data_IF_858092808967
#
_entry.id   IF_858092808967
#
_cell.length_a   1.000
_cell.length_b   1.000
_cell.length_c   1.000
_cell.angle_alpha   90.00
_cell.angle_beta   90.00
_cell.angle_gamma   90.00
#
_symmetry.space_group_name_H-M   'P 1'
#
loop_
_entity.id
_entity.type
_entity.pdbx_description
1 polymer ?
#
# COMPACT_ATOMS: atom_id res chain seq x y z
N UNK A 1 59.99 -38.46 -21.83
CA UNK A 1 59.73 -39.77 -21.65
C UNK A 1 59.53 -40.49 -20.11
N UNK A 2 58.34 -40.35 -19.77
CA UNK A 2 57.52 -41.87 -19.40
C UNK A 2 58.76 -42.83 -18.71
N UNK A 3 58.10 -43.57 -17.52
CA UNK A 3 56.62 -43.75 -16.88
C UNK A 3 57.20 -45.09 -15.52
N UNK A 4 57.16 -44.86 -14.55
CA UNK A 4 55.68 -45.33 -13.83
C UNK A 4 55.52 -46.86 -13.26
N UNK A 5 55.46 -47.68 -12.42
CA UNK A 5 54.17 -47.16 -11.57
C UNK A 5 54.46 -48.60 -10.46
N UNK A 6 53.61 -48.46 -9.10
CA UNK A 6 53.64 -49.31 -7.97
C UNK A 6 52.36 -49.60 -7.30
N UNK A 7 51.85 -50.74 -7.66
CA UNK A 7 51.01 -51.92 -6.30
C UNK A 7 49.94 -51.23 -5.37
N UNK A 8 49.37 -51.93 -5.16
CA UNK A 8 47.95 -52.18 -4.43
C UNK A 8 48.65 -52.69 -2.95
N UNK A 9 46.87 -52.43 -1.59
CA UNK A 9 46.74 -53.39 -0.85
C UNK A 9 46.51 -52.75 0.36
N UNK A 10 45.02 -53.14 1.43
CA UNK A 10 44.39 -52.60 1.69
C UNK A 10 44.25 -53.37 3.29
N UNK A 11 43.67 -52.65 4.27
CA UNK A 11 42.18 -53.32 5.03
C UNK A 11 42.72 -52.88 6.56
N UNK A 12 41.41 -52.26 7.27
CA UNK A 12 40.64 -52.41 8.57
C UNK A 12 41.27 -52.13 10.02
N UNK A 13 40.80 -51.23 10.40
CA UNK A 13 40.23 -51.19 12.30
C UNK A 13 41.11 -51.56 13.02
N UNK A 14 41.21 -51.25 14.54
CA UNK A 14 41.16 -51.33 15.86
C UNK A 14 41.25 -49.79 17.09
N UNK A 15 40.18 -50.29 17.91
CA UNK A 15 40.01 -49.14 18.93
C UNK A 15 40.29 -48.88 20.00
N UNK A 16 40.90 -48.15 20.81
CA UNK A 16 40.46 -47.77 22.11
C UNK A 16 42.02 -47.61 23.18
N UNK A 17 41.69 -46.34 24.24
CA UNK A 17 41.69 -46.22 25.16
C UNK A 17 43.34 -45.86 26.05
N UNK A 18 43.31 -43.81 26.69
CA UNK A 18 42.94 -43.64 28.07
C UNK A 18 44.55 -43.70 28.67
N UNK A 19 44.35 -42.19 29.78
CA UNK A 19 45.82 -42.44 30.59
C UNK A 19 46.68 -41.52 30.48
N UNK A 20 47.62 -40.32 31.35
CA UNK A 20 46.91 -39.59 32.18
C UNK A 20 47.83 -39.08 32.71
N UNK A 21 47.92 -37.40 33.26
CA UNK A 21 48.70 -36.49 34.33
C UNK A 21 49.37 -35.12 33.48
N UNK A 22 48.77 -34.34 34.19
CA UNK A 22 49.40 -33.08 34.44
C UNK A 22 50.94 -32.73 34.06
N UNK A 23 51.17 -31.76 34.18
CA UNK A 23 51.34 -30.14 35.05
C UNK A 23 51.76 -28.94 34.32
N UNK A 24 51.01 -27.93 33.60
CA UNK A 24 51.75 -26.23 33.94
C UNK A 24 52.95 -25.55 33.11
N UNK A 25 52.09 -24.70 32.71
CA UNK A 25 52.82 -23.02 32.78
C UNK A 25 53.00 -22.41 31.07
N UNK A 26 51.99 -21.30 30.67
CA UNK A 26 51.97 -20.37 29.93
C UNK A 26 52.87 -20.06 28.39
N UNK A 27 51.90 -20.02 27.55
CA UNK A 27 52.16 -18.97 26.58
C UNK A 27 51.08 -18.81 25.73
N UNK A 28 50.29 -17.25 26.68
CA UNK A 28 49.62 -16.79 25.54
C UNK A 28 49.61 -16.40 23.92
N UNK A 29 48.86 -17.12 23.28
CA UNK A 29 49.01 -16.12 21.55
C UNK A 29 46.72 -16.74 21.81
N UNK A 30 47.03 -14.97 22.43
CA UNK A 30 45.82 -14.89 21.85
C UNK A 30 45.23 -15.31 20.36
N UNK A 31 44.51 -15.98 20.14
CA UNK A 31 44.13 -16.44 18.40
C UNK A 31 42.33 -16.07 18.74
N UNK A 32 42.62 -14.39 18.50
CA UNK A 32 41.36 -13.21 18.57
C UNK A 32 40.59 -14.05 17.32
N UNK A 33 39.78 -15.16 17.25
CA UNK A 33 38.78 -15.67 16.27
C UNK A 33 38.24 -14.36 15.27
N UNK A 34 38.18 -13.36 14.29
CA UNK A 34 37.63 -12.89 14.15
C UNK A 34 36.33 -13.36 13.42
N UNK A 35 35.38 -13.06 13.24
CA UNK A 35 34.70 -13.01 12.11
C UNK A 35 33.48 -13.98 11.94
N UNK A 36 32.41 -14.52 12.77
CA UNK A 36 31.69 -14.00 11.67
C UNK A 36 30.75 -12.44 12.11
N UNK A 37 30.91 -11.88 10.77
CA UNK A 37 30.41 -10.41 10.38
C UNK A 37 28.98 -10.85 11.19
N UNK A 38 28.86 -9.37 11.60
CA UNK A 38 27.15 -9.31 11.60
C UNK A 38 27.15 -8.47 10.42
N UNK A 39 25.41 -9.69 9.97
CA UNK A 39 24.88 -8.74 9.04
C UNK A 39 24.88 -7.35 9.00
N UNK A 40 25.69 -6.83 8.33
CA UNK A 40 25.53 -5.35 7.67
C UNK A 40 24.11 -5.25 6.76
N UNK A 41 22.71 -4.75 7.66
CA UNK A 41 21.24 -4.55 7.00
C UNK A 41 20.48 -6.16 6.52
N UNK A 42 20.52 -6.62 7.70
CA UNK A 42 19.36 -7.12 8.41
C UNK A 42 18.39 -5.77 8.08
N UNK A 43 17.45 -5.41 7.13
CA UNK A 43 16.63 -4.58 7.03
C UNK A 43 15.60 -4.43 7.92
N UNK A 44 15.65 -3.74 9.05
CA UNK A 44 14.75 -4.16 9.95
C UNK A 44 13.23 -3.87 9.39
N UNK A 45 12.45 -4.88 8.96
CA UNK A 45 11.43 -5.30 8.71
C UNK A 45 10.42 -5.57 10.02
N UNK A 46 10.83 -4.74 10.79
CA UNK A 46 9.17 -3.87 11.95
C UNK A 46 8.77 -3.18 11.65
N UNK A 47 7.74 -2.22 11.88
CA UNK A 47 7.05 -1.63 12.04
C UNK A 47 6.20 -1.42 13.30
N UNK A 48 5.77 -0.26 13.94
CA UNK A 48 5.37 0.16 14.98
C UNK A 48 3.64 -0.04 14.81
N UNK A 49 3.12 0.61 14.00
CA UNK A 49 1.89 0.83 13.37
C UNK A 49 1.22 0.48 12.43
N UNK A 50 0.18 0.44 12.01
CA UNK A 50 -0.59 0.29 10.61
C UNK A 50 -1.55 1.56 10.43
N UNK A 51 -1.28 1.84 9.27
CA UNK A 51 -2.36 3.42 8.48
C UNK A 51 -2.48 2.65 7.66
N UNK A 52 -3.99 2.77 7.75
CA UNK A 52 -4.85 2.19 6.80
C UNK A 52 -5.56 3.91 6.32
N UNK A 53 -5.37 3.52 5.18
CA UNK A 53 -5.48 4.65 4.22
C UNK A 53 -7.17 4.40 3.06
N UNK A 54 -7.70 5.00 3.26
CA UNK A 54 -9.13 5.22 1.94
C UNK A 54 -8.67 6.94 1.16
N UNK A 55 -9.48 6.21 -0.46
CA UNK A 55 -8.66 7.29 -1.26
C UNK A 55 -10.46 7.59 -1.76
N UNK A 56 -10.07 9.12 -2.21
CA UNK A 56 -11.74 9.71 -3.02
C UNK A 56 -11.11 8.97 -4.37
N UNK A 57 -11.85 8.27 -5.03
CA UNK A 57 -12.04 7.92 -6.68
C UNK A 57 -12.67 9.73 -7.47
N UNK A 58 -13.20 9.84 -6.91
CA UNK A 58 -13.12 10.81 -7.61
C UNK A 58 -11.98 12.07 -7.89
N UNK A 59 -11.16 12.60 -6.65
CA UNK A 59 -10.18 13.33 -6.68
C UNK A 59 -8.95 12.34 -7.17
N UNK A 60 -8.71 11.17 -7.37
CA UNK A 60 -7.87 10.35 -7.97
C UNK A 60 -7.88 10.55 -9.66
N UNK A 61 -8.90 10.07 -9.72
CA UNK A 61 -9.51 10.31 -11.12
C UNK A 61 -8.75 11.87 -12.19
N UNK A 62 -9.45 13.07 -11.16
CA UNK A 62 -8.93 14.26 -11.61
C UNK A 62 -7.46 14.37 -12.10
N UNK A 63 -6.79 13.41 -11.06
CA UNK A 63 -5.07 13.71 -11.11
C UNK A 63 -4.59 12.58 -12.12
N UNK A 64 -5.57 11.72 -12.33
CA UNK A 64 -5.04 10.60 -12.99
C UNK A 64 -5.25 10.80 -14.89
N UNK A 65 -6.30 11.50 -15.12
CA UNK A 65 -6.52 12.17 -16.39
C UNK A 65 -5.85 13.52 -16.44
N UNK A 66 -5.34 14.38 -15.46
CA UNK A 66 -4.99 15.46 -16.02
C UNK A 66 -3.64 15.72 -17.05
N UNK A 67 -3.64 16.58 -18.16
CA UNK A 67 -2.94 16.48 -18.73
C UNK A 67 -2.69 15.44 -19.88
N UNK A 68 -3.55 14.53 -19.76
CA UNK A 68 -3.48 12.91 -20.09
C UNK A 68 -5.21 12.62 -20.71
N UNK A 69 -5.59 12.90 -21.97
CA UNK A 69 -6.44 12.84 -22.78
C UNK A 69 -7.22 11.05 -23.14
N UNK A 70 -6.17 10.22 -23.24
CA UNK A 70 -6.63 9.20 -22.87
C UNK A 70 -6.84 8.07 -22.04
N UNK A 71 -6.07 9.01 -20.74
CA UNK A 71 -6.65 7.94 -19.65
C UNK A 71 -8.43 8.57 -18.98
N UNK A 72 -8.92 7.65 -18.48
CA UNK A 72 -10.20 7.36 -18.01
C UNK A 72 -10.19 6.71 -16.81
N UNK A 73 -11.12 6.67 -16.33
CA UNK A 73 -11.38 5.79 -14.96
C UNK A 73 -12.55 5.31 -14.50
N UNK A 74 -12.32 3.95 -13.27
CA UNK A 74 -13.04 3.26 -12.66
C UNK A 74 -13.51 3.40 -11.93
N UNK A 75 -14.78 3.34 -11.51
CA UNK A 75 -15.42 4.27 -10.12
C UNK A 75 -15.99 2.61 -9.62
N UNK A 76 -16.96 2.97 -8.16
CA UNK A 76 -17.49 1.88 -7.71
C UNK A 76 -18.71 1.83 -8.14
N UNK A 77 -19.33 1.08 -8.12
CA UNK A 77 -21.27 0.99 -8.86
C UNK A 77 -22.06 2.11 -7.77
N UNK A 78 -21.28 1.77 -6.58
CA UNK A 78 -22.03 3.19 -5.64
C UNK A 78 -21.70 4.26 -5.51
N UNK A 79 -22.11 5.42 -6.29
CA UNK A 79 -21.62 6.25 -6.07
C UNK A 79 -21.27 7.31 -5.33
N UNK A 80 -19.99 8.42 -5.16
CA UNK A 80 -19.83 8.85 -4.31
C UNK A 80 -19.48 8.12 -2.46
N UNK A 81 -18.50 6.91 -2.99
CA UNK A 81 -18.25 5.89 -2.05
C UNK A 81 -16.30 6.23 -2.21
N UNK A 82 -15.75 6.02 -0.61
CA UNK A 82 -14.79 5.79 -0.28
C UNK A 82 -13.84 4.71 -1.00
N UNK A 83 -13.12 4.38 -1.39
CA UNK A 83 -12.20 3.15 -1.59
C UNK A 83 -11.25 2.80 -0.55
N UNK A 84 -10.76 1.80 -0.37
CA UNK A 84 -9.37 1.48 0.06
C UNK A 84 -8.22 2.00 -0.91
N UNK A 85 -7.52 2.44 -0.16
CA UNK A 85 -5.85 2.54 -1.09
C UNK A 85 -5.32 1.05 -0.28
N UNK A 86 -5.11 1.26 0.45
CA UNK A 86 -4.39 0.38 1.05
C UNK A 86 -3.93 0.47 3.07
N UNK A 87 -3.27 -0.62 3.00
CA UNK A 87 -2.87 -0.84 4.58
C UNK A 87 -1.42 -0.97 4.97
N UNK A 88 -0.93 -0.02 5.17
CA UNK A 88 0.40 -0.15 5.22
C UNK A 88 1.23 -0.23 6.51
N UNK A 89 1.82 -1.20 6.80
CA UNK A 89 2.75 -1.36 7.96
C UNK A 89 4.11 0.56 7.96
N UNK A 90 4.04 0.82 9.14
CA UNK A 90 4.66 2.01 8.92
C UNK A 90 5.39 2.15 10.35
N UNK A 91 6.52 2.28 10.23
CA UNK A 91 7.82 2.59 11.36
C UNK A 91 7.36 4.04 11.39
N UNK A 92 7.48 4.64 13.07
CA UNK A 92 7.79 5.96 13.20
C UNK A 92 8.02 7.29 12.74
N UNK A 93 8.16 7.70 11.91
CA UNK A 93 9.05 8.91 10.99
C UNK A 93 9.62 8.21 10.16
N UNK A 94 8.94 7.72 9.60
CA UNK A 94 9.43 6.95 8.26
C UNK A 94 7.90 6.14 7.18
N UNK A 95 8.22 6.35 5.73
CA UNK A 95 7.18 6.07 4.86
C UNK A 95 7.04 4.69 5.34
N UNK A 96 7.70 3.33 5.52
CA UNK A 96 8.14 2.44 5.18
C UNK A 96 7.79 1.52 6.83
N UNK A 97 8.23 0.09 6.78
CA UNK A 97 8.83 -0.88 5.29
C UNK A 97 8.32 -0.84 4.11
N UNK A 98 9.08 -1.46 3.37
CA UNK A 98 8.64 -1.69 2.50
C UNK A 98 9.24 -3.18 1.27
N UNK A 99 8.58 -3.27 0.72
CA UNK A 99 8.70 -4.60 -0.09
C UNK A 99 9.37 -5.78 0.98
N UNK A 100 9.08 -6.09 2.37
CA UNK A 100 9.53 -6.84 3.22
C UNK A 100 9.63 -8.58 2.89
N UNK A 101 8.73 -8.51 1.88
CA UNK A 101 9.16 -9.97 1.13
C UNK A 101 9.31 -9.98 -0.59
N UNK A 102 10.41 -10.39 -1.25
CA UNK A 102 10.11 -10.32 -2.69
C UNK A 102 9.58 -11.52 -3.37
N UNK A 103 9.62 -12.53 -2.19
CA UNK A 103 8.96 -14.13 -2.90
C UNK A 103 7.78 -14.49 -2.61
N UNK A 104 7.48 -13.59 -1.82
CA UNK A 104 5.62 -13.59 -1.62
C UNK A 104 5.02 -12.35 -2.49
N UNK A 105 5.04 -12.72 -4.15
CA UNK A 105 4.57 -12.09 -5.19
C UNK A 105 2.52 -12.24 -4.61
N UNK A 106 2.12 -10.78 -5.31
CA UNK A 106 1.12 -11.25 -5.46
C UNK A 106 0.17 -12.55 -6.64
N UNK A 107 -0.86 -13.50 -6.23
CA UNK A 107 -1.27 -14.27 -6.69
C UNK A 107 -2.68 -14.09 -6.91
N UNK A 108 -3.34 -13.99 -8.27
CA UNK A 108 -4.72 -13.52 -7.74
C UNK A 108 -5.65 -14.34 -7.57
N UNK A 109 -5.22 -15.76 -7.62
CA UNK A 109 -5.68 -17.37 -7.03
C UNK A 109 -6.65 -16.96 -5.66
N UNK A 110 -5.29 -16.42 -4.88
CA UNK A 110 -5.91 -16.16 -3.59
C UNK A 110 -6.92 -15.12 -3.25
N UNK A 111 -7.09 -14.83 -3.93
CA UNK A 111 -8.19 -13.48 -3.47
C UNK A 111 -9.34 -13.93 -4.19
N UNK A 112 -9.27 -14.23 -5.29
CA UNK A 112 -10.22 -14.64 -6.44
C UNK A 112 -12.13 -14.95 -5.53
N UNK A 113 -11.90 -15.57 -4.09
CA UNK A 113 -13.13 -15.71 -3.67
C UNK A 113 -13.69 -14.40 -3.22
N UNK A 114 -12.60 -13.17 -3.87
CA UNK A 114 -13.43 -11.94 -3.19
C UNK A 114 -13.12 -10.87 -4.26
N UNK A 115 -12.68 -11.24 -5.36
CA UNK A 115 -12.65 -10.27 -6.08
C UNK A 115 -13.56 -9.49 -6.53
N UNK A 116 -14.91 -9.62 -6.55
CA UNK A 116 -15.79 -8.72 -6.30
C UNK A 116 -15.75 -7.66 -5.89
N UNK A 117 -15.74 -8.05 -4.19
CA UNK A 117 -16.06 -6.84 -3.16
C UNK A 117 -14.45 -6.25 -3.35
N UNK A 118 -13.37 -6.51 -3.65
CA UNK A 118 -12.39 -5.67 -4.07
C UNK A 118 -12.00 -4.88 -5.05
N UNK A 119 -13.36 -5.13 -6.11
CA UNK A 119 -13.19 -3.91 -7.27
C UNK A 119 -14.39 -3.02 -7.29
N UNK A 120 -15.27 -3.39 -5.70
CA UNK A 120 -15.93 -2.45 -5.22
C UNK A 120 -14.84 -1.39 -3.56
N UNK A 121 -14.72 -2.13 -3.43
CA UNK A 121 -14.04 -1.54 -1.74
C UNK A 121 -12.08 -1.20 -2.20
N UNK A 122 -11.71 -1.37 -3.06
CA UNK A 122 -10.66 -1.55 -3.03
C UNK A 122 -10.36 -1.37 -4.89
N UNK A 123 -11.07 -0.26 -5.33
CA UNK A 123 -11.31 -0.38 -6.88
C UNK A 123 -9.76 0.37 -7.27
N UNK A 124 -8.89 0.11 -8.15
CA UNK A 124 -8.40 0.03 -9.00
C UNK A 124 -9.00 1.39 -10.01
N UNK A 125 -8.70 2.74 -9.69
CA UNK A 125 -9.58 3.90 -10.73
C UNK A 125 -8.84 4.20 -12.00
N UNK A 126 -7.31 4.17 -12.04
CA UNK A 126 -6.75 3.74 -13.86
C UNK A 126 -7.19 2.92 -14.30
N UNK A 127 -8.27 3.33 -15.49
CA UNK A 127 -8.64 2.51 -15.78
C UNK A 127 -7.71 1.73 -17.15
N UNK A 128 -6.65 2.59 -17.43
CA UNK A 128 -5.63 2.12 -18.63
C UNK A 128 -4.35 1.03 -17.79
N UNK A 129 -4.84 0.72 -16.61
CA UNK A 129 -3.98 -0.37 -16.36
C UNK A 129 -4.63 -1.15 -15.69
N UNK A 130 -3.78 -2.48 -15.87
CA UNK A 130 -4.56 -3.80 -15.31
C UNK A 130 -5.69 -3.87 -14.48
N UNK A 131 -6.21 -4.82 -14.16
CA UNK A 131 -7.37 -5.26 -12.83
C UNK A 131 -6.96 -5.21 -11.20
N UNK A 132 -5.68 -6.02 -11.62
CA UNK A 132 -5.05 -6.14 -10.35
C UNK A 132 -3.69 -5.50 -10.15
N UNK A 133 -3.72 -4.38 -10.80
CA UNK A 133 -2.11 -3.48 -11.15
C UNK A 133 -2.26 -3.01 -9.02
N UNK A 134 -3.47 -2.15 -9.01
CA UNK A 134 -3.04 -1.69 -7.73
C UNK A 134 -3.11 -2.76 -6.48
N UNK A 135 -4.19 -3.93 -6.66
CA UNK A 135 -3.95 -4.93 -5.55
C UNK A 135 -2.81 -5.62 -5.22
N UNK A 136 -1.48 -5.90 -7.06
CA UNK A 136 -0.27 -6.32 -6.72
C UNK A 136 0.82 -5.54 -6.27
N UNK A 137 0.48 -3.98 -6.40
CA UNK A 137 1.01 -2.99 -5.98
C UNK A 137 1.16 -3.32 -4.31
N UNK A 138 -0.11 -3.42 -3.74
CA UNK A 138 0.18 -3.11 -2.41
C UNK A 138 0.00 -4.40 -1.55
N UNK A 139 -0.31 -5.21 -2.30
CA UNK A 139 0.65 -6.61 -1.74
C UNK A 139 1.95 -6.28 -1.54
N UNK A 140 2.48 -6.40 -3.13
CA UNK A 140 4.17 -6.42 -3.12
C UNK A 140 5.01 -5.78 -1.60
N UNK A 141 4.43 -4.46 -1.80
CA UNK A 141 5.31 -2.84 -1.36
C UNK A 141 4.59 -3.26 0.09
N UNK A 142 3.13 -3.61 0.60
CA UNK A 142 3.02 -3.29 1.42
C UNK A 142 2.48 -4.50 2.58
N UNK A 143 1.56 -5.15 1.65
CA UNK A 143 0.83 -6.51 2.63
C UNK A 143 2.19 -7.54 2.64
N UNK A 144 3.35 -7.83 2.30
CA UNK A 144 4.30 -8.49 2.60
C UNK A 144 5.22 -8.28 3.86
N UNK A 145 4.57 -7.11 4.26
CA UNK A 145 4.93 -6.28 5.87
C UNK A 145 3.83 -6.54 6.65
N UNK A 146 2.81 -6.10 6.28
CA UNK A 146 1.83 -7.14 7.39
C UNK A 146 1.57 -8.46 7.52
N UNK A 147 1.94 -8.99 6.41
CA UNK A 147 1.73 -10.53 6.41
C UNK A 147 2.88 -10.90 7.67
N UNK A 148 3.39 -10.44 8.72
CA UNK A 148 4.32 -10.59 9.52
C UNK A 148 3.36 -11.26 11.04
N UNK A 149 2.00 -10.63 11.27
CA UNK A 149 1.66 -10.86 11.99
C UNK A 149 -0.17 -11.85 11.39
N UNK A 150 -0.84 -12.54 12.58
CA UNK A 150 -1.53 -13.31 12.24
C UNK A 150 -3.08 -13.02 11.17
N UNK A 151 -3.06 -12.01 11.62
CA UNK A 151 -4.50 -10.99 11.06
C UNK A 151 -4.19 -10.25 9.62
N UNK A 152 -3.42 -10.49 8.81
CA UNK A 152 -2.50 -10.35 7.90
C UNK A 152 -2.08 -11.46 7.02
N UNK A 153 -1.29 -12.36 7.71
CA UNK A 153 -0.97 -13.49 7.26
C UNK A 153 -1.13 -14.84 6.03
N UNK A 154 -1.72 -13.96 4.98
CA UNK A 154 -2.05 -14.35 3.66
C UNK A 154 -2.74 -12.64 3.00
N UNK A 155 -2.59 -13.24 1.75
CA UNK A 155 -2.96 -12.39 0.70
C UNK A 155 -4.57 -12.59 1.13
N UNK A 156 -5.45 -13.29 1.15
CA UNK A 156 -6.62 -13.59 1.09
C UNK A 156 -6.90 -12.68 2.95
N UNK A 157 -6.58 -12.88 3.68
CA UNK A 157 -6.85 -11.72 5.26
C UNK A 157 -6.18 -10.17 5.10
N UNK A 158 -5.02 -10.18 4.08
CA UNK A 158 -4.93 -9.00 4.24
C UNK A 158 -5.86 -7.90 3.47
N UNK A 159 -6.37 -8.53 2.25
CA UNK A 159 -7.39 -7.88 1.44
C UNK A 159 -8.71 -8.17 1.84
N UNK A 160 -9.16 -9.05 2.61
CA UNK A 160 -10.38 -9.09 3.44
C UNK A 160 -10.35 -8.17 4.67
N UNK A 161 -9.37 -7.95 5.27
CA UNK A 161 -9.30 -7.21 6.46
C UNK A 161 -9.63 -5.62 6.08
N UNK A 162 -8.67 -5.48 4.78
CA UNK A 162 -9.18 -3.86 4.27
C UNK A 162 -10.50 -3.59 4.02
N UNK A 163 -10.74 -4.51 3.39
CA UNK A 163 -12.71 -4.59 3.38
C UNK A 163 -13.55 -4.13 4.34
N UNK A 164 -12.99 -5.29 5.67
CA UNK A 164 -13.52 -4.80 6.93
C UNK A 164 -13.50 -3.60 7.38
N UNK A 165 -11.73 -2.91 7.52
CA UNK A 165 -11.69 -1.75 7.37
C UNK A 165 -12.57 -0.86 6.73
N UNK A 166 -12.51 -0.83 5.76
CA UNK A 166 -13.53 -0.10 4.84
C UNK A 166 -14.96 0.00 5.37
N UNK A 167 -15.61 -0.90 5.76
CA UNK A 167 -16.78 -1.32 6.58
C UNK A 167 -17.68 -0.54 7.61
N UNK A 168 -15.91 -0.87 8.92
CA UNK A 168 -16.25 -0.27 10.24
C UNK A 168 -15.73 0.96 10.19
N UNK A 169 -15.10 1.96 9.19
CA UNK A 169 -14.30 2.86 9.71
C UNK A 169 -15.05 3.91 8.35
N UNK A 170 -15.74 3.74 7.68
CA UNK A 170 -16.32 4.40 6.45
C UNK A 170 -16.47 6.13 6.20
N UNK A 171 -15.39 6.76 5.61
CA UNK A 171 -15.19 7.80 5.58
C UNK A 171 -16.71 8.97 5.12
N UNK A 172 -17.19 8.24 4.12
CA UNK A 172 -18.66 9.00 3.37
C UNK A 172 -19.38 8.91 5.06
N UNK A 173 -20.07 8.09 5.70
CA UNK A 173 -20.57 8.76 7.00
C UNK A 173 -20.02 9.27 7.86
N UNK A 174 -18.78 9.52 8.70
CA UNK A 174 -18.29 10.72 9.11
C UNK A 174 -18.09 11.87 8.77
N UNK A 175 -18.19 12.20 7.09
CA UNK A 175 -18.10 13.39 6.30
C UNK A 175 -19.80 13.67 6.24
N UNK A 176 -20.40 13.16 6.07
CA UNK A 176 -22.21 13.20 5.98
C UNK A 176 -22.61 13.71 7.23
N UNK A 177 -21.91 12.79 8.57
CA UNK A 177 -22.71 13.46 9.91
C UNK A 177 -22.58 14.83 9.98
N UNK A 178 -21.32 15.08 9.27
CA UNK A 178 -20.70 16.72 9.46
C UNK A 178 -21.44 17.81 8.50
N UNK A 179 -22.40 17.14 7.75
CA UNK A 179 -23.05 17.64 6.78
C UNK A 179 -21.58 18.65 5.24
N UNK A 180 -20.70 17.26 5.23
CA UNK A 180 -19.24 17.70 4.62
C UNK A 180 -19.92 16.50 3.25
N UNK A 181 -20.55 16.92 2.36
CA UNK A 181 -21.26 16.12 0.82
C UNK A 181 -19.62 16.40 -0.50
N UNK A 182 -19.49 15.43 -1.33
CA UNK A 182 -18.86 15.91 -2.64
C UNK A 182 -19.74 17.43 -3.40
N UNK A 183 -19.05 17.92 -3.70
CA UNK A 183 -19.04 19.63 -4.40
C UNK A 183 -17.61 20.04 -5.64
N UNK A 184 -17.35 20.17 -6.49
CA UNK A 184 -17.13 20.94 -7.22
C UNK A 184 -16.59 22.49 -7.07
N UNK A 185 -17.60 23.25 -6.03
CA UNK A 185 -17.08 24.10 -6.27
C UNK A 185 -17.45 24.91 -4.56
N UNK A 186 -18.10 24.30 -3.72
CA UNK A 186 -17.81 24.75 -2.13
C UNK A 186 -15.93 23.86 -2.01
N UNK A 187 -15.05 25.08 -1.34
CA UNK A 187 -13.67 24.66 -0.88
C UNK A 187 -13.84 24.33 0.72
N UNK A 188 -13.52 23.39 1.08
CA UNK A 188 -13.38 22.97 2.66
C UNK A 188 -12.26 22.86 3.21
N UNK A 189 -12.44 23.68 4.72
CA UNK A 189 -11.48 23.33 5.18
C UNK A 189 -10.73 22.11 6.32
N UNK A 190 -9.45 22.38 6.44
CA UNK A 190 -8.98 20.59 7.08
C UNK A 190 -9.31 20.96 8.52
N UNK A 191 -9.68 21.80 9.18
CA UNK A 191 -10.06 21.80 10.37
C UNK A 191 -11.94 21.40 10.15
N UNK A 192 -12.53 21.45 9.06
CA UNK A 192 -13.50 21.29 9.59
C UNK A 192 -13.61 19.48 9.12
N UNK A 193 -12.94 19.22 8.25
CA UNK A 193 -12.76 17.41 7.89
C UNK A 193 -12.27 16.95 9.24
N UNK A 194 -11.25 17.47 9.74
CA UNK A 194 -10.77 16.90 11.14
C UNK A 194 -11.79 16.91 12.23
N UNK A 195 -12.40 17.53 12.51
CA UNK A 195 -13.62 17.68 13.52
C UNK A 195 -14.62 16.73 13.22
N UNK A 196 -14.73 16.36 11.66
CA UNK A 196 -16.30 15.30 11.55
C UNK A 196 -15.62 13.65 11.79
N UNK A 197 -14.04 13.54 11.72
CA UNK A 197 -13.71 12.08 11.88
C UNK A 197 -13.53 11.93 13.43
N UNK A 198 -12.63 13.33 14.43
CA UNK A 198 -12.88 13.52 15.58
C UNK A 198 -13.84 13.10 16.25
N UNK A 199 -14.79 13.55 15.62
CA UNK A 199 -16.42 13.35 16.30
C UNK A 199 -16.56 11.55 16.18
N UNK A 200 -16.56 10.46 15.74
CA UNK A 200 -17.14 9.92 15.24
C UNK A 200 -15.82 9.08 16.08
N UNK A 201 -14.10 8.76 15.85
CA UNK A 201 -13.51 8.29 16.12
C UNK A 201 -12.74 8.81 17.49
N UNK A 202 -12.73 9.83 17.97
CA UNK A 202 -12.05 10.05 19.12
C UNK A 202 -10.28 10.79 18.63
N UNK A 203 -10.00 10.36 17.22
CA UNK A 203 -8.85 10.25 17.06
C UNK A 203 -8.60 11.62 15.88
N UNK A 204 -7.45 11.99 15.37
CA UNK A 204 -7.27 13.03 14.44
C UNK A 204 -6.66 11.95 13.21
N UNK A 205 -7.73 12.06 12.01
CA UNK A 205 -7.18 11.50 11.21
C UNK A 205 -5.78 12.40 10.07
N UNK A 206 -5.15 11.59 9.65
CA UNK A 206 -4.61 12.16 8.34
C UNK A 206 -5.26 12.62 7.16
N UNK A 207 -4.88 14.04 7.10
CA UNK A 207 -5.22 14.37 5.81
C UNK A 207 -4.89 14.97 4.74
N UNK A 208 -5.16 14.07 3.80
CA UNK A 208 -4.18 14.48 2.11
C UNK A 208 -4.88 15.07 1.19
N UNK A 209 -3.76 15.98 0.54
CA UNK A 209 -4.60 16.62 -0.73
C UNK A 209 -3.38 16.56 -1.73
N UNK A 210 -4.02 16.58 -2.51
CA UNK A 210 -2.90 16.85 -4.08
C UNK A 210 -3.52 18.28 -4.70
N UNK A 211 -2.33 18.83 -5.82
CA UNK A 211 -2.95 20.19 -6.17
C UNK A 211 -2.59 20.12 -7.91
N UNK A 212 -3.77 20.03 -8.30
CA UNK A 212 -3.67 20.36 -9.86
C UNK A 212 -4.46 21.59 -10.46
N UNK A 213 -3.32 22.33 -11.15
CA UNK A 213 -4.01 23.16 -12.08
C UNK A 213 -4.46 24.58 -10.91
N UNK A 214 -3.66 24.70 -9.79
CA UNK A 214 -3.71 25.45 -8.76
C UNK A 214 -4.74 25.15 -8.09
N UNK A 215 -5.54 24.40 -7.96
CA UNK A 215 -6.78 23.54 -7.24
C UNK A 215 -6.05 22.85 -6.48
N UNK A 216 -6.98 22.60 -5.14
CA UNK A 216 -6.48 21.81 -4.07
C UNK A 216 -8.06 20.45 -3.52
N UNK A 217 -7.60 18.87 -4.23
CA UNK A 217 -8.40 18.20 -4.17
C UNK A 217 -7.83 17.26 -2.73
N UNK A 218 -9.35 16.87 -1.84
CA UNK A 218 -9.15 15.72 -1.58
C UNK A 218 -8.79 14.61 -1.35
N UNK A 219 -7.38 13.80 -1.73
CA UNK A 219 -7.53 13.02 -2.04
C UNK A 219 -7.35 11.73 -1.24
N UNK A 220 -6.77 11.69 0.01
CA UNK A 220 -7.01 10.14 1.25
C UNK A 220 -7.24 10.78 2.67
N UNK A 221 -8.16 9.89 3.32
CA UNK A 221 -7.99 10.04 4.81
C UNK A 221 -7.44 8.70 5.32
N UNK A 222 -6.71 9.18 6.38
CA UNK A 222 -5.82 7.82 6.94
C UNK A 222 -5.83 7.96 8.46
N UNK A 223 -5.79 6.62 8.80
CA UNK A 223 -6.15 6.34 9.95
C UNK A 223 -5.52 5.20 10.60
N UNK A 224 -4.86 5.05 11.85
CA UNK A 224 -4.01 4.40 12.46
C UNK A 224 -4.24 3.26 13.45
N UNK A 225 -3.63 2.13 13.54
CA UNK A 225 -3.71 1.33 14.26
C UNK A 225 -2.46 0.58 15.47
N UNK A 226 -2.70 0.02 16.29
CA UNK A 226 -1.92 -0.34 16.83
C UNK A 226 -1.32 -2.34 16.64
N UNK A 227 -0.68 -3.20 16.54
CA UNK A 227 -0.67 -4.20 16.21
C UNK A 227 -1.60 -5.17 16.51
N UNK A 228 -2.60 -4.53 17.41
CA UNK A 228 -3.26 -5.47 17.73
C UNK A 228 -5.09 -5.14 17.27
N UNK A 229 -4.48 -3.80 16.45
CA UNK A 229 -5.93 -3.47 15.91
C UNK A 229 -6.58 -1.97 16.42
N UNK A 230 -6.07 -2.21 17.21
CA UNK A 230 -6.82 -0.88 18.37
C UNK A 230 -6.39 0.34 17.54
N UNK A 231 -7.50 1.13 17.61
CA UNK A 231 -7.24 2.45 16.68
C UNK A 231 -6.10 3.65 17.96
N UNK A 232 -5.51 4.20 16.86
CA UNK A 232 -4.40 5.22 17.72
C UNK A 232 -4.35 6.38 17.06
N UNK A 233 -3.99 7.66 17.32
CA UNK A 233 -3.16 8.57 16.39
C UNK A 233 -2.30 8.19 15.73
N UNK A 234 -1.94 8.33 14.40
CA UNK A 234 -1.14 8.50 13.67
C UNK A 234 0.47 9.14 14.65
N UNK A 235 1.25 8.53 14.23
CA UNK A 235 2.80 8.93 14.71
C UNK A 235 4.06 9.29 13.58
N UNK A 236 4.73 9.90 13.94
CA UNK A 236 5.81 10.56 13.11
C UNK A 236 5.17 11.31 11.88
N UNK A 237 4.05 11.86 11.77
CA UNK A 237 3.95 12.93 10.53
C UNK A 237 3.67 14.53 10.76
N UNK A 238 3.86 14.75 9.72
CA UNK A 238 3.96 16.28 9.58
C UNK A 238 2.73 16.72 9.95
N UNK A 239 2.89 17.80 11.34
CA UNK A 239 1.75 18.70 11.83
C UNK A 239 1.64 19.88 11.53
N UNK A 240 0.49 20.33 10.91
CA UNK A 240 0.40 21.86 10.68
C UNK A 240 -0.93 22.27 11.38
N UNK A 241 -0.36 23.57 12.23
CA UNK A 241 -1.71 24.06 13.00
C UNK A 241 -2.63 23.17 13.91
N UNK A 242 -1.76 21.88 14.51
CA UNK A 242 -2.19 21.14 14.87
C UNK A 242 -2.74 20.08 14.69
N UNK A 243 -3.05 20.06 13.12
CA UNK A 243 -3.87 19.16 12.27
C UNK A 243 -2.55 17.96 11.25
N UNK A 244 -2.62 16.60 11.21
CA UNK A 244 -2.11 15.91 10.45
C UNK A 244 -2.30 16.17 8.86
N UNK A 245 -1.57 17.10 8.87
CA UNK A 245 -1.78 16.94 7.16
C UNK A 245 -0.77 17.52 5.84
N UNK A 246 -1.25 17.05 4.64
CA UNK A 246 -0.23 18.02 3.55
C UNK A 246 -1.03 19.13 2.66
N UNK A 247 -1.94 18.83 3.38
CA UNK A 247 -2.94 20.34 2.60
C UNK A 247 -2.62 22.18 2.80
N UNK A 248 -2.46 22.58 1.89
CA UNK A 248 -2.35 23.97 1.89
C UNK A 248 -3.53 24.76 2.85
N UNK A 249 -3.51 25.16 4.30
CA UNK A 249 -4.11 25.83 4.89
C UNK A 249 -4.78 27.23 4.33
N UNK A 250 -4.30 27.92 3.67
CA UNK A 250 -4.53 29.15 2.96
C UNK A 250 -5.56 28.78 1.05
N UNK A 251 -5.82 27.66 1.30
CA UNK A 251 -6.83 27.26 0.03
C UNK A 251 -7.72 26.31 0.29
N UNK A 252 -8.72 26.27 0.09
CA UNK A 252 -9.77 25.72 -0.15
C UNK A 252 -9.68 23.99 -0.45
N UNK A 253 -10.03 22.78 0.32
CA UNK A 253 -10.07 22.00 -0.26
C UNK A 253 -11.26 20.75 -1.10
N UNK A 254 -10.91 21.11 -2.00
CA UNK A 254 -12.14 20.34 -3.27
C UNK A 254 -12.44 19.31 -2.95
N UNK A 255 -13.70 18.39 -2.71
CA UNK A 255 -13.88 17.34 -2.30
C UNK A 255 -14.69 17.17 -3.99
N UNK A 256 -14.45 16.62 -4.75
CA UNK A 256 -15.34 16.68 -5.64
C UNK A 256 -16.15 15.80 -6.54
N UNK A 257 -17.66 15.80 -6.53
CA UNK A 257 -18.57 15.09 -7.12
C UNK A 257 -17.94 13.90 -7.88
N UNK A 258 -18.27 12.65 -7.96
CA UNK A 258 -17.99 11.39 -9.02
C UNK A 258 -18.63 11.98 -10.66
N UNK A 259 -18.04 12.59 -11.27
CA UNK A 259 -17.90 12.37 -12.98
C UNK A 259 -18.84 11.54 -13.47
N UNK A 260 -20.01 11.88 -13.67
CA UNK A 260 -21.08 10.96 -14.71
C UNK A 260 -20.35 11.40 -16.05
N UNK A 261 -19.82 10.42 -16.30
CA UNK A 261 -19.35 10.40 -18.13
C UNK A 261 -20.75 10.12 -18.59
N UNK A 262 -21.09 10.93 -19.43
CA UNK A 262 -22.56 10.44 -20.30
C UNK A 262 -22.20 9.71 -20.96
N UNK A 263 -22.71 8.21 -21.23
CA UNK A 263 -22.11 7.49 -22.03
C UNK A 263 -22.22 7.83 -23.29
N UNK A 264 -21.14 7.59 -24.01
CA UNK A 264 -20.58 8.05 -25.29
C UNK A 264 -21.88 8.04 -26.19
N UNK A 265 -22.41 8.70 -26.49
CA UNK A 265 -23.61 9.11 -27.61
C UNK A 265 -23.71 8.64 -28.93
N UNK A 266 -24.54 7.36 -28.99
CA UNK A 266 -24.18 6.28 -29.99
C UNK A 266 -24.13 7.28 -30.92
N UNK A 267 -24.88 8.40 -31.24
CA UNK A 267 -24.45 9.41 -32.73
C UNK A 267 -23.58 9.50 -33.34
N UNK A 268 -22.70 9.97 -32.27
CA UNK A 268 -21.31 10.73 -32.05
C UNK A 268 -20.40 8.95 -32.83
N UNK A 269 -20.24 8.04 -32.06
CA UNK A 269 -19.94 6.91 -32.41
C UNK A 269 -20.07 6.55 -34.06
N UNK A 270 -21.49 6.77 -34.01
CA UNK A 270 -21.85 5.92 -35.71
C UNK A 270 -21.37 7.18 -36.48
N UNK A 271 -21.11 8.65 -36.05
CA UNK A 271 -20.50 9.58 -37.04
C UNK A 271 -19.17 9.35 -36.96
N UNK A 272 -18.62 9.37 -36.44
CA UNK A 272 -16.86 8.62 -36.31
C UNK A 272 -16.83 7.57 -36.87
N UNK A 273 -17.71 6.97 -36.99
CA UNK A 273 -17.52 5.35 -37.85
C UNK A 273 -17.33 5.95 -39.31
N UNK A 274 -18.74 6.63 -39.55
CA UNK A 274 -19.70 7.16 -40.98
C UNK A 274 -17.48 7.95 -41.19
N UNK A 275 -17.71 9.08 -40.83
CA UNK A 275 -15.97 9.86 -41.26
C UNK A 275 -15.27 9.19 -41.50
N UNK A 276 -14.46 8.28 -40.48
CA UNK A 276 -13.65 7.00 -40.98
C UNK A 276 -13.73 6.41 -42.17
N UNK A 277 -14.95 5.63 -42.29
CA UNK A 277 -15.68 5.03 -43.22
C UNK A 277 -15.22 5.94 -44.83
N UNK A 278 -15.65 7.04 -44.54
CA UNK A 278 -15.63 7.90 -46.32
C UNK A 278 -14.38 8.57 -46.34
N UNK A 279 -14.04 8.62 -45.07
CA UNK A 279 -12.21 8.98 -45.75
C UNK A 279 -11.64 7.69 -46.21
N UNK A 280 -11.61 6.65 -45.94
CA UNK A 280 -11.51 5.26 -46.81
C UNK A 280 -11.93 5.49 -48.15
N UNK A 281 -13.18 6.06 -49.01
CA UNK A 281 -12.99 6.63 -50.05
C UNK A 281 -12.68 7.64 -50.82
N UNK A 282 -11.86 8.46 -50.18
CA UNK A 282 -11.37 9.43 -50.57
C UNK A 282 -9.72 9.77 -50.23
N UNK A 283 -9.16 8.30 -50.39
CA UNK A 283 -7.92 8.12 -50.56
C UNK A 283 -7.79 7.23 -52.19
#
# INVERSE_FOLDING_TARGET
>A
MTMCSKTIISAFLLYLCFDHVSMLIHRSHHLILFGDALSPYAFDKDWDFLMFTQQWPSSQCKVWTHNKPNHHCVFPKKPNSWTVHGIWPTKKGTKGPFNCNNTWLFDPEQVRPIESELEEAWTNVEKETQLYNLWAHEWNKHGTCAAMIEPFNSQLKYFSKGIDFLNKYHMTEMLNAANIVPSDTVGLKAEDINRAVVAKLGIRPMIQCESEDGVQYLIELRICFDKQLNIMECQGEHEVNGLLTNCNASKGIIYPTQVQEPPPKKYLVQLLKFVNWVQWFTL
#
